data_IF_125463678863
#
_entry.id   IF_125463678863
#
_cell.length_a   1.000
_cell.length_b   1.000
_cell.length_c   1.000
_cell.angle_alpha   90.00
_cell.angle_beta   90.00
_cell.angle_gamma   90.00
#
_symmetry.space_group_name_H-M   'P 1'
#
loop_
_entity.id
_entity.type
_entity.pdbx_description
1 polymer ?
#
# COMPACT_ATOMS: atom_id res chain seq x y z
N UNK A 1 5.57 20.41 -5.89
CA UNK A 1 5.69 20.62 -7.22
C UNK A 1 6.01 18.64 -7.96
N UNK A 2 5.22 18.07 -8.83
CA UNK A 2 5.36 16.76 -9.33
C UNK A 2 7.12 16.66 -10.17
N UNK A 3 7.41 15.75 -9.37
CA UNK A 3 9.20 15.23 -9.49
C UNK A 3 9.18 14.39 -10.69
N UNK A 4 9.50 14.55 -11.76
CA UNK A 4 9.83 13.47 -12.68
C UNK A 4 11.62 12.66 -12.86
N UNK A 5 11.38 11.21 -12.70
CA UNK A 5 12.40 10.74 -12.40
C UNK A 5 13.34 10.49 -13.59
N UNK A 6 14.65 10.73 -13.32
CA UNK A 6 15.40 10.02 -14.88
C UNK A 6 15.53 8.33 -14.68
N UNK A 7 15.53 7.68 -15.58
CA UNK A 7 16.02 6.18 -16.02
C UNK A 7 16.52 5.79 -14.44
N UNK A 8 17.86 6.06 -14.28
CA UNK A 8 18.82 6.08 -13.47
C UNK A 8 17.95 6.04 -11.77
N UNK A 9 17.09 7.05 -11.72
CA UNK A 9 16.03 7.18 -10.57
C UNK A 9 15.50 6.12 -10.48
N UNK A 10 14.87 5.74 -11.40
CA UNK A 10 13.85 4.32 -11.63
C UNK A 10 14.35 3.47 -11.11
N UNK A 11 15.22 3.00 -11.73
CA UNK A 11 16.33 1.68 -11.44
C UNK A 11 16.21 1.59 -9.96
N UNK A 12 16.56 2.40 -9.15
CA UNK A 12 17.08 2.81 -7.32
C UNK A 12 15.91 2.67 -6.67
N UNK A 13 14.23 3.56 -7.05
CA UNK A 13 13.38 3.05 -6.96
C UNK A 13 12.74 1.38 -6.97
N UNK A 14 13.19 1.03 -7.97
CA UNK A 14 13.30 -0.77 -8.50
C UNK A 14 13.49 -1.19 -7.76
N UNK A 15 14.70 -0.99 -6.82
CA UNK A 15 15.50 -1.99 -5.91
C UNK A 15 15.28 -1.95 -5.08
N UNK A 16 14.79 -0.77 -3.86
CA UNK A 16 14.03 -0.56 -3.01
C UNK A 16 12.33 -1.50 -3.42
N UNK A 17 11.77 -1.35 -4.39
CA UNK A 17 10.22 -2.06 -4.36
C UNK A 17 10.69 -3.56 -4.13
N UNK A 18 12.03 -3.75 -5.01
CA UNK A 18 12.35 -5.24 -4.87
C UNK A 18 12.18 -5.62 -3.44
N UNK A 19 12.98 -5.02 -2.49
CA UNK A 19 13.19 -5.31 -1.28
C UNK A 19 11.90 -5.37 -0.45
N UNK A 20 11.20 -4.35 -0.70
CA UNK A 20 9.47 -4.43 -0.08
C UNK A 20 8.66 -5.56 -0.91
N UNK A 21 8.62 -6.23 -2.03
CA UNK A 21 8.26 -7.18 -2.15
C UNK A 21 8.95 -8.84 -1.69
N UNK A 22 9.98 -8.67 -1.61
CA UNK A 22 10.45 -9.65 -0.87
C UNK A 22 10.07 -9.87 0.48
N UNK A 23 9.67 -8.44 1.45
CA UNK A 23 9.63 -8.86 2.52
C UNK A 23 8.12 -8.96 2.50
N UNK A 24 7.28 -8.37 1.79
CA UNK A 24 5.53 -9.06 1.62
C UNK A 24 5.36 -10.54 1.71
N UNK A 25 6.46 -11.35 0.73
CA UNK A 25 6.32 -12.69 0.44
C UNK A 25 6.80 -13.76 1.76
N UNK A 26 7.77 -12.55 2.62
CA UNK A 26 7.68 -13.66 3.85
C UNK A 26 7.12 -13.15 5.16
N UNK A 27 6.32 -11.71 4.91
CA UNK A 27 5.32 -11.53 6.37
C UNK A 27 4.31 -12.48 5.64
N UNK A 28 3.98 -12.69 4.35
CA UNK A 28 2.66 -13.57 3.69
C UNK A 28 2.94 -15.07 4.06
N UNK A 29 4.12 -15.32 4.35
CA UNK A 29 4.35 -16.69 4.60
C UNK A 29 4.60 -17.23 6.58
N UNK A 30 4.55 -15.77 7.23
CA UNK A 30 5.04 -15.80 8.72
C UNK A 30 3.61 -15.33 9.23
N UNK A 31 2.29 -15.29 8.74
CA UNK A 31 1.11 -14.47 9.23
C UNK A 31 0.22 -15.99 8.73
N UNK A 32 0.03 -16.19 10.45
CA UNK A 32 -0.71 -17.55 11.10
C UNK A 32 -1.58 -16.53 12.58
N UNK A 33 -2.54 -17.76 12.96
CA UNK A 33 -2.54 -17.56 14.03
C UNK A 33 -1.98 -17.39 15.59
N UNK A 34 -2.49 -16.77 16.17
CA UNK A 34 -1.36 -16.82 17.55
C UNK A 34 0.20 -15.79 17.17
N UNK A 35 0.08 -15.28 16.09
CA UNK A 35 1.35 -14.21 15.72
C UNK A 35 0.68 -13.23 16.14
N UNK A 36 1.71 -12.14 16.83
CA UNK A 36 1.67 -10.83 17.30
C UNK A 36 2.02 -10.07 16.01
N UNK A 37 1.38 -8.92 15.89
CA UNK A 37 1.57 -7.73 15.04
C UNK A 37 2.98 -6.98 15.07
N UNK A 38 3.51 -7.11 16.40
CA UNK A 38 4.79 -7.10 16.72
C UNK A 38 6.19 -8.21 15.95
N UNK A 39 5.65 -9.63 16.34
CA UNK A 39 6.50 -10.32 15.80
C UNK A 39 6.76 -10.68 14.17
N UNK A 40 5.30 -9.31 13.66
CA UNK A 40 5.48 -9.37 11.99
C UNK A 40 6.27 -8.44 11.78
N UNK A 41 6.10 -7.08 12.41
CA UNK A 41 7.11 -5.75 12.21
C UNK A 41 8.57 -6.33 12.58
N UNK A 42 8.67 -7.40 13.51
CA UNK A 42 10.53 -7.38 13.68
C UNK A 42 11.37 -8.43 13.07
N UNK A 43 10.11 -9.32 11.81
CA UNK A 43 10.18 -10.22 10.26
C UNK A 43 10.77 -9.12 9.41
N UNK A 44 9.94 -8.54 9.40
CA UNK A 44 10.06 -6.98 8.35
C UNK A 44 11.30 -6.32 8.85
N UNK A 45 11.21 -5.84 9.36
CA UNK A 45 12.93 -5.18 10.00
C UNK A 45 13.91 -5.74 9.47
N UNK A 46 13.93 -7.00 10.15
CA UNK A 46 15.26 -8.11 9.70
C UNK A 46 15.14 -8.20 8.37
N UNK A 47 14.25 -8.49 7.45
CA UNK A 47 14.52 -8.78 6.06
C UNK A 47 14.83 -7.45 5.52
N UNK A 48 13.76 -6.36 5.81
CA UNK A 48 14.47 -4.72 5.07
C UNK A 48 16.56 -4.81 5.08
N UNK A 49 16.48 -4.28 6.31
CA UNK A 49 18.04 -4.24 7.33
C UNK A 49 19.45 -4.95 6.86
N UNK A 50 19.17 -6.48 6.25
CA UNK A 50 19.68 -7.40 5.26
C UNK A 50 20.44 -6.76 4.69
N UNK A 51 19.50 -5.81 3.70
CA UNK A 51 19.50 -5.23 2.88
C UNK A 51 21.02 -3.80 2.78
N UNK A 52 20.79 -3.86 4.41
CA UNK A 52 21.13 -2.00 4.27
C UNK A 52 20.11 -1.43 3.74
N UNK A 53 18.81 -1.08 3.83
CA UNK A 53 17.83 -0.47 3.72
C UNK A 53 17.26 -0.58 5.04
N UNK A 54 16.85 1.03 5.08
CA UNK A 54 15.96 1.10 6.74
C UNK A 54 14.36 1.21 6.24
N UNK A 55 13.66 0.75 6.75
CA UNK A 55 12.13 0.85 7.00
C UNK A 55 12.01 2.30 7.01
N UNK A 56 11.00 2.51 5.90
CA UNK A 56 10.79 4.18 5.72
C UNK A 56 9.46 4.32 6.82
N UNK A 57 9.04 3.60 7.64
CA UNK A 57 7.96 4.31 8.32
C UNK A 57 8.47 4.37 9.86
N UNK A 58 9.44 3.80 9.97
CA UNK A 58 10.36 4.08 11.73
C UNK A 58 10.68 5.10 11.64
N UNK A 59 10.32 6.38 13.07
CA UNK A 59 10.46 7.28 12.94
C UNK A 59 9.85 8.01 12.23
N UNK A 60 9.12 8.24 11.13
CA UNK A 60 8.26 9.19 10.48
C UNK A 60 7.41 9.48 11.04
N UNK A 61 6.81 11.25 11.08
CA UNK A 61 6.00 11.30 12.06
C UNK A 61 5.97 10.76 13.38
N UNK A 62 7.00 9.98 13.81
CA UNK A 62 7.02 9.47 15.14
C UNK A 62 6.26 8.07 15.54
N UNK A 63 6.38 7.54 14.32
CA UNK A 63 5.66 6.05 14.01
C UNK A 63 6.20 5.65 14.53
N UNK A 64 6.21 4.57 15.44
CA UNK A 64 7.07 3.78 16.26
C UNK A 64 7.80 2.02 15.34
N UNK A 65 6.82 2.00 14.65
CA UNK A 65 6.90 0.50 13.54
C UNK A 65 8.12 0.45 12.45
N UNK A 66 8.10 -0.65 11.95
CA UNK A 66 8.57 -0.60 10.36
C UNK A 66 7.70 -0.72 9.64
N UNK A 67 6.68 -1.51 9.93
CA UNK A 67 5.79 -1.54 8.98
C UNK A 67 4.26 -1.05 9.43
N UNK A 68 3.61 -0.43 8.87
CA UNK A 68 1.77 -0.40 9.59
C UNK A 68 1.01 -1.99 9.75
N UNK A 69 0.56 -2.43 10.31
CA UNK A 69 -0.21 -3.84 10.46
C UNK A 69 -1.43 -3.35 11.04
N UNK A 70 -2.55 -3.35 10.10
CA UNK A 70 -3.95 -2.36 10.32
C UNK A 70 -4.79 -3.76 10.38
N UNK A 71 -5.45 -4.32 11.56
CA UNK A 71 -6.23 -5.48 11.62
C UNK A 71 -7.61 -5.06 11.40
N UNK A 72 -8.57 -6.01 10.89
CA UNK A 72 -9.82 -5.84 10.42
C UNK A 72 -10.48 -4.50 9.98
N UNK A 73 -10.89 -3.17 11.30
CA UNK A 73 -11.99 -2.28 11.12
C UNK A 73 -10.44 -0.97 11.01
N UNK A 74 -9.73 -1.50 11.32
CA UNK A 74 -7.85 -0.60 11.54
C UNK A 74 -8.06 -0.56 9.84
N UNK A 75 -8.53 0.93 9.20
CA UNK A 75 -8.21 0.78 7.48
C UNK A 75 -6.38 0.97 7.45
N UNK A 76 -5.59 1.91 8.01
CA UNK A 76 -4.59 2.23 7.52
C UNK A 76 -3.66 2.34 9.08
N UNK A 77 -1.95 2.53 8.87
CA UNK A 77 -1.32 3.28 10.09
C UNK A 77 -1.60 1.98 11.61
N UNK A 78 -1.89 1.29 11.80
CA UNK A 78 -2.13 0.28 12.41
C UNK A 78 -0.49 0.15 13.62
N UNK A 79 -0.44 0.47 14.13
CA UNK A 79 0.83 0.17 15.23
C UNK A 79 0.87 -0.95 15.85
N UNK A 80 2.39 -1.95 15.35
CA UNK A 80 2.55 -3.21 15.66
C UNK A 80 2.21 -2.97 17.11
N UNK A 81 2.00 -3.94 17.74
CA UNK A 81 1.93 -4.33 19.23
C UNK A 81 2.27 -5.53 19.70
N UNK A 82 2.32 -6.23 20.60
CA UNK A 82 2.68 -7.68 21.42
C UNK A 82 1.29 -8.08 21.69
N UNK A 83 0.25 -6.95 22.13
CA UNK A 83 -0.96 -6.93 22.57
C UNK A 83 -2.04 -7.72 21.45
N UNK A 84 -1.69 -7.43 20.22
CA UNK A 84 -2.36 -7.31 19.19
C UNK A 84 -2.09 -9.10 18.78
N UNK A 85 -2.83 -9.85 18.56
CA UNK A 85 -2.98 -11.28 18.75
C UNK A 85 -3.11 -11.66 17.40
N UNK A 86 -2.96 -12.09 16.22
CA UNK A 86 -3.75 -12.32 14.90
C UNK A 86 -4.46 -13.95 15.34
N UNK A 87 -6.21 -14.11 15.55
CA UNK A 87 -6.47 -15.19 15.23
C UNK A 87 -7.22 -15.56 13.93
N UNK A 88 -7.97 -16.81 13.77
CA UNK A 88 -8.62 -17.10 12.69
C UNK A 88 -9.63 -16.46 12.37
N UNK A 89 -10.15 -15.65 11.25
CA UNK A 89 -10.96 -15.42 10.59
C UNK A 89 -10.72 -13.78 10.69
N UNK A 90 -9.49 -13.27 10.77
CA UNK A 90 -9.17 -12.16 10.80
C UNK A 90 -8.57 -11.78 9.37
N UNK A 91 -8.61 -10.35 8.93
CA UNK A 91 -8.18 -10.03 7.66
C UNK A 91 -6.70 -8.72 8.50
N UNK A 92 -5.46 -8.64 7.85
CA UNK A 92 -4.74 -8.12 8.40
C UNK A 92 -3.95 -7.56 6.95
N UNK A 93 -4.05 -6.28 6.85
CA UNK A 93 -3.58 -5.13 6.03
C UNK A 93 -1.99 -5.14 6.00
N UNK A 94 -1.19 -5.21 5.70
CA UNK A 94 0.56 -4.90 6.15
C UNK A 94 0.91 -3.73 4.79
N UNK A 95 1.75 -3.17 5.42
CA UNK A 95 2.65 -1.55 4.42
C UNK A 95 3.50 -1.69 5.01
N UNK A 96 4.51 -1.69 3.79
CA UNK A 96 6.03 -2.18 4.04
C UNK A 96 6.54 -0.85 3.05
N UNK A 97 6.89 -0.10 3.90
CA UNK A 97 8.01 1.02 3.30
C UNK A 97 10.09 0.45 3.68
N UNK A 98 10.56 0.94 2.35
CA UNK A 98 11.75 0.40 2.37
C UNK A 98 12.60 1.80 2.04
N UNK A 99 13.65 1.76 2.30
CA UNK A 99 14.12 3.56 2.14
C UNK A 99 15.88 2.81 1.73
N UNK A 100 15.89 2.62 0.48
CA UNK A 100 17.20 1.88 -0.16
C UNK A 100 18.32 3.03 -0.83
N UNK A 101 19.18 3.15 -1.28
CA UNK A 101 20.03 4.42 -1.91
C UNK A 101 19.40 5.47 -2.35
N UNK A 102 19.02 6.20 -1.44
CA UNK A 102 18.39 7.44 -1.44
C UNK A 102 16.87 7.20 -2.18
N UNK A 103 16.07 6.70 -2.37
CA UNK A 103 15.33 6.19 -2.44
C UNK A 103 14.26 5.34 -1.75
N UNK A 104 12.63 5.73 -1.81
CA UNK A 104 11.88 4.84 -1.26
C UNK A 104 11.08 3.93 -1.82
N UNK A 105 10.50 2.32 -1.52
CA UNK A 105 9.82 1.69 -2.12
C UNK A 105 8.68 1.63 -0.77
N UNK A 106 7.87 1.37 -1.59
CA UNK A 106 6.21 1.53 -0.33
C UNK A 106 5.13 0.51 -1.23
N UNK A 107 4.37 -0.41 -0.71
CA UNK A 107 3.25 -1.22 -1.11
C UNK A 107 2.71 -1.65 0.45
N UNK A 108 1.26 -2.11 -0.06
CA UNK A 108 0.43 -2.19 0.85
C UNK A 108 -0.42 -3.62 0.71
N UNK A 109 -0.57 -4.49 1.33
CA UNK A 109 -0.96 -5.68 0.87
C UNK A 109 -1.96 -6.56 2.25
N UNK A 110 -3.58 -6.70 2.24
CA UNK A 110 -3.98 -7.57 2.47
C UNK A 110 -4.12 -9.06 2.77
N UNK A 111 -3.98 -9.42 3.60
CA UNK A 111 -4.09 -10.74 3.72
C UNK A 111 -4.70 -11.42 4.63
N UNK A 112 -5.33 -12.72 4.38
CA UNK A 112 -6.50 -13.51 5.47
C UNK A 112 -5.25 -14.20 6.41
N UNK A 113 -5.71 -14.57 7.99
CA UNK A 113 -5.36 -15.40 9.10
C UNK A 113 -6.39 -16.44 8.78
N UNK A 114 -5.52 -17.77 8.25
CA UNK A 114 -6.87 -18.67 8.49
C UNK A 114 -7.90 -19.04 7.47
N UNK A 115 -8.96 -18.89 8.01
CA UNK A 115 -10.20 -19.40 6.64
C UNK A 115 -11.26 -18.07 7.39
N UNK A 116 -11.35 -16.94 6.50
CA UNK A 116 -12.12 -15.66 7.16
C UNK A 116 -13.53 -16.18 5.78
N UNK A 117 -14.40 -14.73 6.19
CA UNK A 117 -15.81 -15.19 5.38
C UNK A 117 -15.38 -14.59 4.07
N UNK A 118 -16.76 -15.36 3.33
CA UNK A 118 -16.74 -14.97 1.75
C UNK A 118 -16.54 -13.48 1.38
N UNK A 119 -17.18 -12.71 2.52
CA UNK A 119 -17.24 -11.57 2.30
C UNK A 119 -16.08 -10.85 2.90
N UNK A 120 -15.03 -10.71 3.48
CA UNK A 120 -13.96 -10.43 3.43
C UNK A 120 -12.79 -10.91 2.19
N UNK A 121 -13.35 -11.97 1.75
CA UNK A 121 -12.66 -12.72 0.77
C UNK A 121 -13.13 -11.91 -0.35
N UNK A 122 -14.38 -11.79 -1.03
CA UNK A 122 -14.64 -10.55 -2.03
C UNK A 122 -13.82 -9.14 -1.31
N UNK A 123 -13.90 -8.60 -0.30
CA UNK A 123 -13.51 -7.35 -0.24
C UNK A 123 -11.77 -7.45 -0.40
N UNK A 124 -11.20 -8.10 -0.39
CA UNK A 124 -9.63 -8.50 -0.59
C UNK A 124 -9.45 -8.85 -2.31
N UNK A 125 -10.66 -9.33 -2.94
CA UNK A 125 -10.29 -9.73 -4.01
C UNK A 125 -10.47 -8.30 -4.96
N UNK A 126 -11.73 -7.61 -4.91
CA UNK A 126 -12.20 -6.57 -5.23
C UNK A 126 -11.21 -5.21 -5.20
N UNK A 127 -10.42 -4.95 -4.03
CA UNK A 127 -9.99 -4.15 -3.64
C UNK A 127 -8.35 -4.11 -4.39
N UNK A 128 -7.90 -5.24 -4.49
CA UNK A 128 -6.74 -5.88 -5.20
C UNK A 128 -7.54 -5.32 -7.00
N UNK A 129 -8.45 -6.16 -7.32
CA UNK A 129 -8.41 -5.89 -8.82
C UNK A 129 -8.68 -4.13 -9.11
N UNK A 130 -9.08 -3.62 -7.87
CA UNK A 130 -9.61 -2.20 -8.50
C UNK A 130 -8.34 -1.27 -8.88
N UNK A 131 -7.45 -2.04 -7.90
CA UNK A 131 -5.93 -1.37 -8.33
C UNK A 131 -5.69 -1.81 -9.91
N UNK A 132 -5.84 -2.92 -10.12
CA UNK A 132 -4.97 -3.56 -11.50
C UNK A 132 -6.41 -2.72 -12.57
N UNK A 133 -7.67 -2.34 -12.36
CA UNK A 133 -7.96 -1.87 -13.05
C UNK A 133 -7.77 -0.25 -13.29
N UNK A 134 -7.22 0.33 -11.78
CA UNK A 134 -6.78 1.87 -12.17
C UNK A 134 -5.58 1.78 -12.96
N UNK A 135 -4.73 0.97 -12.34
CA UNK A 135 -3.43 0.70 -13.25
C UNK A 135 -3.14 0.77 -14.86
N UNK A 136 -4.43 0.29 -15.35
CA UNK A 136 -4.83 0.11 -16.84
C UNK A 136 -4.97 1.35 -17.56
N UNK A 137 -4.57 2.60 -16.74
CA UNK A 137 -4.75 4.19 -16.66
C UNK A 137 -3.82 4.57 -16.79
N UNK A 138 -2.81 3.93 -15.71
CA UNK A 138 -1.52 4.69 -15.49
C UNK A 138 -0.87 4.70 -17.38
N UNK A 139 -1.17 5.15 -17.92
CA UNK A 139 -0.20 5.36 -19.12
C UNK A 139 -0.25 6.32 -19.53
N UNK A 140 0.68 7.21 -20.05
CA UNK A 140 1.17 8.44 -20.69
C UNK A 140 0.51 9.16 -21.29
N UNK A 141 0.09 10.82 -21.05
CA UNK A 141 -1.00 11.33 -21.71
C UNK A 141 -2.81 11.09 -21.22
N UNK A 142 -3.02 10.01 -20.37
CA UNK A 142 -4.28 9.73 -19.31
C UNK A 142 -3.81 10.89 -18.72
N UNK A 143 -4.99 11.16 -17.49
CA UNK A 143 -4.97 12.47 -16.38
C UNK A 143 -5.14 11.37 -15.46
N UNK A 144 -4.71 11.73 -13.90
CA UNK A 144 -4.60 11.05 -13.07
C UNK A 144 -5.54 10.80 -12.11
N UNK A 145 -6.78 11.56 -12.49
CA UNK A 145 -7.72 10.81 -12.08
C UNK A 145 -8.70 9.70 -13.02
N UNK A 146 -8.21 9.61 -13.84
CA UNK A 146 -8.65 8.31 -14.63
C UNK A 146 -8.61 7.04 -13.72
N UNK A 147 -7.19 6.87 -13.27
CA UNK A 147 -6.84 5.98 -12.19
C UNK A 147 -8.27 5.81 -11.48
N UNK A 148 -8.01 7.23 -10.61
CA UNK A 148 -8.85 7.24 -9.47
C UNK A 148 -10.22 6.78 -9.74
N UNK A 149 -10.98 7.03 -11.02
CA UNK A 149 -12.02 6.84 -11.01
C UNK A 149 -12.21 5.56 -11.67
N UNK A 150 -11.41 4.66 -12.17
CA UNK A 150 -11.33 3.29 -12.53
C UNK A 150 -11.43 2.34 -11.24
N UNK A 151 -10.59 2.87 -9.72
CA UNK A 151 -10.81 2.07 -9.10
C UNK A 151 -11.85 2.36 -8.37
N UNK A 152 -12.75 3.49 -8.57
CA UNK A 152 -13.89 3.82 -7.58
C UNK A 152 -14.97 2.92 -8.16
N UNK A 153 -15.32 3.11 -9.38
CA UNK A 153 -16.25 2.55 -10.75
C UNK A 153 -15.88 0.84 -10.49
N UNK A 154 -14.66 0.33 -9.96
CA UNK A 154 -14.90 -1.04 -10.00
C UNK A 154 -15.39 -1.65 -8.34
N UNK A 155 -14.55 -0.90 -7.45
CA UNK A 155 -14.99 -1.41 -6.15
C UNK A 155 -16.37 -0.97 -6.00
N UNK A 156 -17.22 0.38 -6.06
CA UNK A 156 -18.41 0.64 -5.87
C UNK A 156 -19.10 -0.50 -6.35
N UNK A 157 -18.94 -0.90 -7.36
CA UNK A 157 -20.30 -2.30 -8.50
C UNK A 157 -19.92 -3.24 -7.20
N UNK A 158 -19.55 -3.48 -6.15
CA UNK A 158 -19.76 -4.63 -5.79
C UNK A 158 -20.32 -4.38 -4.53
N UNK A 159 -20.79 -2.93 -4.68
CA UNK A 159 -21.50 -2.11 -2.87
C UNK A 159 -20.36 -2.23 -1.99
N UNK A 160 -19.40 -2.03 -2.42
CA UNK A 160 -18.12 -1.55 -0.96
C UNK A 160 -17.85 0.14 -1.49
N UNK A 161 -17.30 0.76 0.14
CA UNK A 161 -16.97 2.13 -0.58
C UNK A 161 -15.38 2.35 0.06
N UNK A 162 -15.12 3.57 -0.83
CA UNK A 162 -13.81 3.82 -1.34
C UNK A 162 -13.43 5.10 0.20
N UNK A 163 -12.52 5.09 0.82
CA UNK A 163 -11.81 5.48 2.01
C UNK A 163 -11.74 6.71 1.08
N UNK A 164 -11.94 8.33 1.78
CA UNK A 164 -12.04 9.66 0.99
C UNK A 164 -10.71 10.26 1.96
N UNK A 165 -10.44 9.98 3.14
CA UNK A 165 -10.06 11.11 4.05
C UNK A 165 -8.27 10.69 3.61
N UNK A 166 -7.68 9.25 3.17
CA UNK A 166 -6.29 9.09 2.86
C UNK A 166 -6.11 8.70 1.32
N UNK A 167 -5.23 9.24 0.68
CA UNK A 167 -4.78 8.87 -0.59
C UNK A 167 -3.41 8.89 -0.78
N UNK A 168 -3.70 7.99 -2.28
CA UNK A 168 -1.99 7.34 -2.52
C UNK A 168 -1.34 8.63 -2.98
N UNK A 169 0.10 8.44 -3.32
CA UNK A 169 0.85 9.86 -3.68
C UNK A 169 2.17 9.47 -4.79
N UNK A 170 3.05 10.32 -4.98
CA UNK A 170 4.12 10.14 -5.44
C UNK A 170 5.04 9.78 -4.69
N UNK A 171 5.81 8.95 -5.21
CA UNK A 171 6.93 8.48 -4.58
C UNK A 171 8.38 8.79 -4.93
N UNK A 172 9.66 9.12 -3.72
CA UNK A 172 10.94 8.99 -4.35
C UNK A 172 12.16 9.10 -3.57
N UNK A 173 12.70 10.41 -3.17
CA UNK A 173 13.59 10.72 -2.31
C UNK A 173 12.82 10.91 -0.96
N UNK A 174 11.80 11.32 -1.04
CA UNK A 174 10.52 11.60 -0.01
C UNK A 174 9.28 10.31 0.26
N UNK A 175 9.42 9.60 1.19
CA UNK A 175 8.12 8.88 0.84
C UNK A 175 6.92 9.63 0.58
N UNK A 176 6.41 10.75 1.05
CA UNK A 176 5.74 11.09 0.16
C UNK A 176 5.89 12.18 -0.60
N UNK A 177 5.71 12.21 -2.26
CA UNK A 177 5.99 13.39 -2.84
C UNK A 177 4.56 13.68 -3.27
N UNK A 178 4.47 14.66 -4.39
CA UNK A 178 3.15 15.06 -4.86
C UNK A 178 3.45 14.02 -6.33
N UNK A 179 2.11 13.58 -7.24
CA UNK A 179 0.83 14.36 -6.50
C UNK A 179 0.39 13.29 -5.75
N UNK A 180 -0.93 14.14 -5.23
CA UNK A 180 -2.08 13.33 -4.48
C UNK A 180 -2.95 12.61 -5.30
N UNK A 181 -3.33 11.12 -4.93
CA UNK A 181 -3.95 10.52 -5.80
C UNK A 181 -5.18 9.93 -4.64
N UNK A 182 -6.14 10.33 -5.15
CA UNK A 182 -7.36 10.05 -4.47
C UNK A 182 -7.71 8.27 -5.32
N UNK A 183 -8.60 7.05 -4.82
CA UNK A 183 -8.83 6.52 -4.86
C UNK A 183 -10.52 6.88 -5.62
N UNK A 184 -10.85 7.70 -5.70
CA UNK A 184 -12.30 8.44 -6.48
C UNK A 184 -12.31 9.74 -6.81
N UNK A 185 -13.20 10.20 -7.62
CA UNK A 185 -13.64 11.28 -8.39
C UNK A 185 -13.83 10.80 -9.89
N UNK A 186 -14.52 11.89 -10.98
CA UNK A 186 -14.29 12.41 -12.01
C UNK A 186 -13.13 11.80 -12.79
N UNK A 187 -13.25 11.32 -13.75
CA UNK A 187 -12.04 10.84 -14.74
C UNK A 187 -12.38 12.18 -15.71
N UNK A 188 -10.81 12.36 -16.39
CA UNK A 188 -10.40 13.33 -17.07
C UNK A 188 -9.87 14.51 -16.27
N UNK A 189 -9.38 14.44 -15.25
CA UNK A 189 -9.16 15.76 -14.10
C UNK A 189 -7.33 15.15 -13.48
N UNK A 190 -6.68 16.32 -13.22
CA UNK A 190 -5.72 16.59 -12.33
C UNK A 190 -4.92 16.33 -13.64
N UNK A 191 -2.99 16.48 -13.21
CA UNK A 191 -1.92 16.13 -14.39
C UNK A 191 -2.20 15.24 -15.11
N UNK A 192 -1.30 15.95 -16.42
CA UNK A 192 -1.25 14.49 -17.23
C UNK A 192 -0.31 13.76 -16.67
N UNK A 193 -0.32 12.69 -17.29
CA UNK A 193 0.59 11.66 -16.95
C UNK A 193 1.78 10.97 -17.77
N UNK A 194 2.96 11.23 -17.30
CA UNK A 194 4.27 11.44 -18.12
C UNK A 194 5.27 10.02 -17.78
N UNK A 195 5.85 9.90 -18.68
CA UNK A 195 7.35 9.39 -18.18
C UNK A 195 8.05 9.55 -17.39
N UNK A 196 8.28 9.15 -16.28
CA UNK A 196 9.18 9.15 -15.07
C UNK A 196 8.80 9.82 -14.18
N UNK A 197 7.37 9.63 -14.08
CA UNK A 197 6.12 9.73 -12.59
C UNK A 197 6.49 8.31 -11.53
N UNK A 198 6.57 8.28 -10.45
CA UNK A 198 6.43 6.91 -9.97
C UNK A 198 5.27 7.61 -8.91
N UNK A 199 4.66 6.58 -8.63
CA UNK A 199 3.43 6.53 -8.05
C UNK A 199 3.26 5.59 -6.91
N UNK A 200 2.70 5.67 -5.61
CA UNK A 200 1.99 4.85 -4.76
C UNK A 200 0.54 5.32 -4.90
N UNK A 201 -0.46 3.99 -5.94
CA UNK A 201 -1.81 3.80 -5.63
C UNK A 201 -2.26 3.00 -4.63
N UNK A 202 -2.89 3.22 -3.86
CA UNK A 202 -3.38 2.75 -2.51
C UNK A 202 -4.66 2.75 -2.50
N UNK A 203 -5.57 1.60 -3.19
CA UNK A 203 -7.07 1.11 -2.85
C UNK A 203 -7.45 1.23 -1.51
N UNK A 204 -7.96 2.26 -0.45
CA UNK A 204 -8.78 1.70 0.32
C UNK A 204 -9.94 1.81 0.31
N UNK A 205 -10.50 0.54 0.32
CA UNK A 205 -11.96 0.11 0.86
C UNK A 205 -12.50 -0.62 1.81
N UNK A 206 -13.60 -0.11 2.05
CA UNK A 206 -14.80 -0.76 3.01
C UNK A 206 -15.72 -1.33 3.05
N UNK A 207 -16.41 -2.39 3.47
CA UNK A 207 -17.60 -3.10 3.57
C UNK A 207 -18.89 -1.88 3.64
N UNK A 208 -18.25 -1.01 4.82
CA UNK A 208 -19.68 -0.05 5.34
C UNK A 208 -19.44 0.83 4.35
N UNK A 209 -19.74 1.99 5.48
CA UNK A 209 -19.50 3.66 4.71
C UNK A 209 -18.11 4.14 4.46
N UNK A 210 -17.31 4.79 4.17
CA UNK A 210 -16.30 5.40 4.01
C UNK A 210 -15.79 5.99 5.03
#
# INVERSE_FOLDING_TARGET
>A
MIIIKSKHEVELLRDAGKIVAETHEIIRDAIKEGISTYELDQIAEKNITKYNAIPSFKGYGGFSGSICASLNEVVVHGIPSKDIILKNGDIISIDIGAFYKGYHGDAAKTHPVGEISENDKLLIDVTRQSFYEGIKHAVVGNRLSDISHAIEVYATRYGFSIVKDFVGHGVGKALHEEPQIPNYGPAGRGPRLQEGMVLAIEPMVNQGTY
#
